data_IF_901260013612
#
_entry.id   IF_901260013612
#
_cell.length_a   1.000
_cell.length_b   1.000
_cell.length_c   1.000
_cell.angle_alpha   90.00
_cell.angle_beta   90.00
_cell.angle_gamma   90.00
#
_symmetry.space_group_name_H-M   'P 1'
#
loop_
_entity.id
_entity.type
_entity.pdbx_description
1 polymer ?
#
# COMPACT_ATOMS: atom_id res chain seq x y z
N UNK A 1 -22.01 -8.86 -21.31
CA UNK A 1 -21.02 -9.31 -22.54
C UNK A 1 -19.30 -9.17 -21.80
N UNK A 2 -18.67 -10.53 -21.52
CA UNK A 2 -17.61 -10.74 -21.50
C UNK A 2 -16.87 -9.69 -22.39
N UNK A 3 -15.71 -8.46 -22.02
CA UNK A 3 -14.71 -8.00 -23.30
C UNK A 3 -13.78 -9.59 -23.02
N UNK A 4 -12.91 -8.92 -24.09
CA UNK A 4 -11.59 -9.92 -24.09
C UNK A 4 -10.75 -9.51 -23.09
N UNK A 5 -10.05 -10.44 -22.75
CA UNK A 5 -8.86 -10.37 -21.46
C UNK A 5 -8.17 -8.96 -21.72
N UNK A 6 -7.85 -8.80 -22.81
CA UNK A 6 -7.51 -7.21 -23.47
C UNK A 6 -8.06 -6.27 -23.18
N UNK A 7 -9.33 -5.77 -23.33
CA UNK A 7 -10.48 -4.89 -23.02
C UNK A 7 -10.79 -4.87 -21.51
N UNK A 8 -10.54 -5.91 -20.99
CA UNK A 8 -10.42 -5.87 -19.26
C UNK A 8 -9.42 -4.81 -18.86
N UNK A 9 -8.02 -5.19 -18.98
CA UNK A 9 -7.29 -5.14 -18.71
C UNK A 9 -6.83 -3.73 -19.14
N UNK A 10 -7.18 -2.86 -20.25
CA UNK A 10 -7.45 -1.51 -20.72
C UNK A 10 -8.32 -0.64 -20.05
N UNK A 11 -9.65 -1.89 -19.79
CA UNK A 11 -10.36 -0.68 -18.66
C UNK A 11 -10.06 -0.43 -17.81
N UNK A 12 -9.17 -1.52 -16.60
CA UNK A 12 -8.80 -0.86 -15.45
C UNK A 12 -7.76 -0.76 -15.37
N UNK A 13 -6.93 -0.03 -16.07
CA UNK A 13 -5.88 0.72 -16.38
C UNK A 13 -6.05 1.96 -16.94
N UNK A 14 -7.12 2.53 -17.21
CA UNK A 14 -8.01 3.60 -17.57
C UNK A 14 -7.95 4.09 -16.49
N UNK A 15 -7.39 5.56 -16.02
CA UNK A 15 -8.17 6.63 -14.69
C UNK A 15 -9.39 6.28 -14.31
N UNK A 16 -10.23 6.17 -15.06
CA UNK A 16 -11.74 6.51 -14.31
C UNK A 16 -12.33 5.56 -13.53
N UNK A 17 -11.57 4.16 -13.91
CA UNK A 17 -12.01 3.00 -13.60
C UNK A 17 -11.62 2.68 -11.78
N UNK A 18 -9.97 3.79 -11.54
CA UNK A 18 -9.65 3.74 -10.83
C UNK A 18 -10.27 3.35 -8.79
N UNK A 19 -11.18 3.80 -8.55
CA UNK A 19 -12.35 3.66 -7.73
C UNK A 19 -13.23 2.53 -7.72
N UNK A 20 -13.26 2.41 -8.75
CA UNK A 20 -14.02 0.67 -9.13
C UNK A 20 -13.20 -0.95 -8.94
N UNK A 21 -14.40 -1.65 -8.78
CA UNK A 21 -13.62 -2.89 -8.58
C UNK A 21 -12.80 -3.51 -10.01
N UNK A 22 -11.65 -4.39 -9.59
CA UNK A 22 -11.50 -5.17 -10.92
C UNK A 22 -12.34 -5.97 -11.64
N UNK A 23 -12.24 -5.81 -12.95
CA UNK A 23 -12.43 -7.08 -13.50
C UNK A 23 -12.75 -8.48 -13.50
N UNK A 24 -11.06 -8.61 -13.01
CA UNK A 24 -10.74 -10.06 -12.83
C UNK A 24 -9.78 -10.12 -11.55
N UNK A 25 -10.13 -11.05 -11.39
CA UNK A 25 -9.60 -11.02 -9.76
C UNK A 25 -9.12 -11.92 -9.16
N UNK A 26 -8.24 -12.99 -10.55
CA UNK A 26 -7.20 -14.16 -10.65
C UNK A 26 -6.00 -13.59 -10.14
N UNK A 27 -4.50 -14.54 -9.54
CA UNK A 27 -3.79 -13.76 -8.92
C UNK A 27 -2.52 -12.92 -9.97
N UNK A 28 -2.48 -13.84 -11.35
CA UNK A 28 -2.03 -13.49 -12.82
C UNK A 28 -2.68 -12.19 -13.23
N UNK A 29 -4.01 -12.22 -12.68
CA UNK A 29 -4.53 -10.30 -12.98
C UNK A 29 -3.88 -9.49 -12.37
N UNK A 30 -4.04 -9.58 -10.68
CA UNK A 30 -3.67 -8.82 -9.84
C UNK A 30 -2.17 -8.33 -9.76
N UNK A 31 -1.31 -9.54 -10.12
CA UNK A 31 0.28 -9.58 -10.32
C UNK A 31 0.29 -8.48 -11.39
N UNK A 32 -0.38 -8.18 -12.47
CA UNK A 32 -0.14 -7.27 -13.58
C UNK A 32 -0.32 -6.28 -12.89
N UNK A 33 -2.04 -5.79 -12.31
CA UNK A 33 -1.99 -4.78 -11.93
C UNK A 33 -1.49 -4.07 -10.65
N UNK A 34 -0.96 -4.73 -9.78
CA UNK A 34 0.04 -4.88 -9.14
C UNK A 34 1.44 -3.49 -9.93
N UNK A 35 2.39 -4.08 -10.95
CA UNK A 35 3.05 -4.01 -11.68
C UNK A 35 2.82 -2.63 -12.37
N UNK A 36 1.63 -2.52 -12.88
CA UNK A 36 1.21 -1.42 -13.71
C UNK A 36 1.08 -0.24 -12.74
N UNK A 37 0.58 0.19 -11.55
CA UNK A 37 0.59 0.94 -10.57
C UNK A 37 1.56 1.51 -9.41
N UNK A 38 2.79 0.39 -9.83
CA UNK A 38 4.35 0.10 -8.69
C UNK A 38 5.17 1.17 -10.28
N UNK A 39 4.90 0.71 -11.50
CA UNK A 39 5.61 1.18 -11.86
C UNK A 39 4.96 2.49 -12.72
N UNK A 40 3.86 2.90 -12.75
CA UNK A 40 3.70 4.53 -12.64
C UNK A 40 4.37 5.11 -11.70
N UNK A 41 4.35 4.39 -9.96
CA UNK A 41 4.90 5.23 -9.37
C UNK A 41 6.04 5.04 -9.10
N UNK A 42 7.21 3.95 -9.70
CA UNK A 42 8.56 4.48 -10.42
C UNK A 42 8.93 5.22 -10.96
N UNK A 43 7.99 5.53 -12.21
CA UNK A 43 7.73 6.60 -13.19
C UNK A 43 7.83 7.96 -12.73
N UNK A 44 6.84 7.95 -11.99
CA UNK A 44 6.43 9.38 -10.76
C UNK A 44 7.94 10.17 -9.69
N UNK A 45 8.40 8.92 -9.23
CA UNK A 45 9.36 8.60 -8.32
C UNK A 45 10.87 9.17 -9.30
N UNK A 46 10.92 8.56 -10.47
CA UNK A 46 12.23 9.68 -10.91
C UNK A 46 12.30 11.04 -11.45
N UNK A 47 11.23 10.92 -12.48
CA UNK A 47 10.57 12.40 -12.88
C UNK A 47 10.69 13.33 -11.80
N UNK A 48 9.94 12.99 -10.68
CA UNK A 48 9.88 13.84 -9.41
C UNK A 48 10.83 14.15 -8.90
N UNK A 49 11.84 13.09 -8.25
CA UNK A 49 13.05 13.42 -8.30
C UNK A 49 14.06 14.41 -8.70
N UNK A 50 14.18 14.42 -9.98
CA UNK A 50 15.27 14.99 -10.99
C UNK A 50 14.34 16.79 -11.03
N UNK A 51 12.70 16.91 -10.30
CA UNK A 51 12.21 17.86 -10.77
C UNK A 51 12.35 18.68 -9.18
N UNK A 52 12.66 17.54 -8.24
CA UNK A 52 12.42 18.61 -6.66
C UNK A 52 14.29 18.95 -6.84
N UNK A 53 15.24 17.83 -7.01
CA UNK A 53 16.34 18.47 -6.97
C UNK A 53 16.48 19.81 -7.66
N UNK A 54 15.77 20.33 -8.89
CA UNK A 54 15.89 21.13 -9.28
C UNK A 54 15.44 22.74 -8.69
N UNK A 55 14.11 22.09 -7.89
CA UNK A 55 13.08 22.87 -7.44
C UNK A 55 13.14 23.31 -6.00
N UNK A 56 14.34 22.73 -5.20
CA UNK A 56 15.03 22.57 -3.70
C UNK A 56 16.52 22.30 -3.74
N UNK A 57 16.87 23.31 -4.56
CA UNK A 57 18.80 22.84 -4.06
C UNK A 57 19.23 22.00 -2.67
N UNK A 58 18.66 22.38 -1.81
CA UNK A 58 18.96 22.12 -0.72
C UNK A 58 18.26 20.85 0.22
N UNK A 59 17.53 20.32 -0.76
CA UNK A 59 16.64 18.88 -0.44
C UNK A 59 17.76 17.93 -0.37
N UNK A 60 17.61 17.22 0.72
CA UNK A 60 17.82 15.76 1.08
C UNK A 60 17.56 14.64 1.27
N UNK A 61 17.26 13.68 -0.09
CA UNK A 61 16.15 12.47 0.36
C UNK A 61 16.94 11.94 1.85
N UNK A 62 15.76 11.88 2.85
CA UNK A 62 15.62 11.05 4.01
C UNK A 62 16.14 9.38 4.07
N UNK A 63 17.16 9.42 4.38
CA UNK A 63 18.02 7.92 5.03
C UNK A 63 17.60 7.27 6.18
N UNK A 64 16.26 7.00 6.65
CA UNK A 64 16.18 6.44 7.68
C UNK A 64 16.67 4.43 7.73
N UNK A 65 17.53 4.62 9.13
CA UNK A 65 17.41 2.95 9.42
C UNK A 65 16.13 2.16 9.65
N UNK A 66 15.96 1.22 8.57
CA UNK A 66 15.00 0.23 8.30
C UNK A 66 15.79 -1.50 8.95
N UNK A 67 14.84 -1.94 9.56
CA UNK A 67 14.84 -3.37 10.08
C UNK A 67 13.93 -4.08 9.03
N UNK A 68 14.49 -5.07 8.74
CA UNK A 68 13.39 -6.27 7.67
C UNK A 68 11.95 -6.84 8.43
N UNK A 69 12.11 -6.90 10.09
CA UNK A 69 10.97 -7.26 11.00
C UNK A 69 9.93 -5.88 10.67
N UNK A 70 10.27 -4.57 10.41
CA UNK A 70 9.39 -3.37 10.26
C UNK A 70 9.20 -3.47 8.80
N UNK A 71 9.47 -3.64 7.99
CA UNK A 71 9.28 -3.26 6.74
C UNK A 71 8.62 -4.67 6.54
N UNK A 72 8.33 -5.45 6.49
CA UNK A 72 7.42 -7.11 6.35
C UNK A 72 5.92 -6.51 7.23
N UNK A 73 6.47 -6.34 8.51
CA UNK A 73 5.40 -5.90 9.17
C UNK A 73 4.16 -4.19 8.49
N UNK A 74 5.07 -3.74 8.09
CA UNK A 74 3.98 -2.56 7.24
C UNK A 74 2.83 -2.78 6.54
N UNK A 75 3.36 -4.10 5.73
CA UNK A 75 1.90 -4.92 5.21
C UNK A 75 0.75 -5.02 5.70
N UNK A 76 0.57 -5.85 6.66
CA UNK A 76 -0.69 -5.95 7.29
C UNK A 76 -0.49 -4.68 8.51
N UNK A 77 -0.24 -4.25 8.88
CA UNK A 77 -0.26 -2.64 9.78
C UNK A 77 -1.10 -1.71 8.91
N UNK A 78 -0.38 -1.38 8.34
CA UNK A 78 -0.77 -0.60 7.08
C UNK A 78 -2.20 -1.17 6.01
N UNK A 79 -1.96 -1.84 5.27
CA UNK A 79 -3.21 -2.41 4.18
C UNK A 79 -4.36 -2.91 5.50
N UNK A 80 -4.41 -3.01 6.85
CA UNK A 80 -5.77 -3.46 7.75
C UNK A 80 -5.99 -2.26 7.87
N UNK A 81 -4.86 -1.01 8.77
CA UNK A 81 -5.67 0.14 9.33
C UNK A 81 -6.31 1.28 8.39
N UNK A 82 -5.20 1.50 7.14
CA UNK A 82 -6.14 2.16 6.04
C UNK A 82 -6.78 1.70 5.16
N UNK A 83 -6.78 0.63 4.66
CA UNK A 83 -7.98 -0.13 3.42
C UNK A 83 -8.86 -1.25 4.15
N UNK A 84 -8.49 -2.10 4.53
CA UNK A 84 -9.33 -3.47 5.35
C UNK A 84 -10.72 -2.61 6.52
N UNK A 85 -10.29 -2.22 7.03
CA UNK A 85 -11.11 -1.72 8.59
C UNK A 85 -12.12 -0.86 8.00
N UNK A 86 -11.55 0.34 7.85
CA UNK A 86 -12.14 1.38 6.84
C UNK A 86 -13.44 0.71 5.81
N UNK A 87 -12.86 -0.20 5.04
CA UNK A 87 -13.88 -0.93 3.96
C UNK A 87 -14.83 -1.68 4.43
N UNK A 88 -14.36 -2.57 5.32
CA UNK A 88 -15.53 -3.74 6.02
C UNK A 88 -16.07 -2.93 7.05
N UNK A 89 -16.04 -1.48 7.62
CA UNK A 89 -17.03 -0.62 8.68
C UNK A 89 -17.74 -0.34 7.80
N UNK A 90 -17.01 0.85 6.77
CA UNK A 90 -17.93 1.53 6.40
C UNK A 90 -18.90 1.14 4.91
N UNK A 91 -18.25 0.21 4.39
CA UNK A 91 -18.61 -0.76 3.26
C UNK A 91 -18.80 -0.01 1.67
N UNK A 92 -18.26 1.23 1.82
CA UNK A 92 -17.70 2.32 0.23
C UNK A 92 -16.08 2.46 0.06
N UNK A 93 -16.20 2.80 -1.38
CA UNK A 93 -15.23 2.87 -1.84
C UNK A 93 -14.28 4.08 -1.44
N UNK A 94 -15.29 4.85 -0.87
CA UNK A 94 -14.54 6.55 -0.79
C UNK A 94 -14.13 6.34 1.22
N UNK A 95 -14.59 5.49 1.95
CA UNK A 95 -13.87 5.83 3.01
C UNK A 95 -12.45 5.37 2.97
N UNK A 96 -12.53 4.23 2.09
CA UNK A 96 -11.07 4.04 1.91
C UNK A 96 -10.06 4.77 1.30
N UNK A 97 -10.59 5.57 0.21
CA UNK A 97 -9.88 6.55 -0.79
C UNK A 97 -9.58 7.86 0.75
N UNK A 98 -10.48 7.87 1.13
CA UNK A 98 -10.11 9.04 2.24
C UNK A 98 -8.47 8.71 3.19
N UNK A 99 -8.87 7.23 4.08
CA UNK A 99 -8.04 6.79 4.87
C UNK A 99 -6.71 6.29 4.15
N UNK A 100 -6.56 6.30 2.53
CA UNK A 100 -5.32 6.12 1.86
C UNK A 100 -5.10 7.13 1.02
N UNK A 101 -5.60 8.21 1.03
CA UNK A 101 -4.88 9.70 1.14
C UNK A 101 -4.12 10.21 2.49
N UNK A 102 -4.56 9.60 4.00
CA UNK A 102 -4.37 10.14 4.47
C UNK A 102 -2.56 9.01 5.39
N UNK A 103 -2.90 7.59 4.55
CA UNK A 103 -1.68 6.95 3.97
C UNK A 103 -0.35 7.45 2.64
N UNK A 104 -1.25 7.77 2.59
CA UNK A 104 -0.19 8.30 1.43
C UNK A 104 0.31 9.86 1.78
N UNK A 105 0.07 10.66 2.54
CA UNK A 105 0.15 11.72 2.97
C UNK A 105 1.25 11.43 4.12
N UNK A 106 1.20 10.88 5.13
CA UNK A 106 2.33 10.37 6.16
C UNK A 106 3.09 9.56 5.42
N UNK A 107 3.55 9.27 4.10
CA UNK A 107 4.82 8.95 4.09
C UNK A 107 5.46 9.67 3.37
N UNK A 108 4.60 11.02 3.19
CA UNK A 108 5.79 11.98 3.06
C UNK A 108 6.58 12.75 4.65
N UNK A 109 6.27 12.41 5.47
CA UNK A 109 6.59 12.41 6.69
C UNK A 109 7.88 11.74 7.30
N UNK A 110 7.81 10.55 6.18
CA UNK A 110 9.27 9.13 6.87
C UNK A 110 10.75 10.08 6.63
N UNK A 111 10.71 10.79 7.42
CA UNK A 111 11.87 11.72 7.89
C UNK A 111 11.92 11.85 9.30
N UNK A 112 13.41 11.76 9.88
CA UNK A 112 13.75 12.17 11.54
C UNK A 112 13.31 13.75 11.73
N UNK A 113 13.09 14.75 10.72
CA UNK A 113 12.99 15.64 10.94
C UNK A 113 11.85 16.73 10.31
N UNK A 114 11.10 17.50 10.82
CA UNK A 114 9.82 18.08 10.33
C UNK A 114 10.73 19.50 9.47
N UNK A 115 11.49 19.43 8.40
CA UNK A 115 12.02 20.23 7.24
C UNK A 115 11.65 20.28 6.24
N UNK A 116 11.57 20.93 5.18
CA UNK A 116 10.73 20.92 3.50
C UNK A 116 11.66 19.92 3.33
N UNK A 117 13.08 20.57 3.34
CA UNK A 117 13.95 20.27 2.58
C UNK A 117 14.60 18.53 3.24
N UNK A 118 13.67 17.76 4.35
CA UNK A 118 14.14 16.33 4.37
C UNK A 118 12.89 15.73 3.88
N UNK A 119 11.39 16.01 3.70
CA UNK A 119 10.25 15.66 3.38
C UNK A 119 10.65 14.39 2.14
N UNK A 120 10.37 12.90 2.63
CA UNK A 120 10.34 12.15 1.95
C UNK A 120 8.86 12.04 0.42
N UNK A 121 9.65 13.48 -0.13
CA UNK A 121 8.96 13.56 -1.59
C UNK A 121 8.82 12.68 -2.87
N UNK A 122 10.03 11.93 -2.60
CA UNK A 122 10.10 10.61 -3.35
C UNK A 122 9.26 9.53 -3.43
N UNK A 123 9.11 9.28 -1.92
CA UNK A 123 8.25 8.04 -1.37
C UNK A 123 6.85 8.65 -1.41
N UNK A 124 6.53 9.51 -1.11
CA UNK A 124 5.37 10.44 -1.37
C UNK A 124 4.71 9.72 -2.97
N UNK A 125 5.46 10.03 -4.04
CA UNK A 125 5.25 10.30 -5.46
C UNK A 125 5.13 8.83 -5.57
N UNK A 126 5.74 7.59 -5.31
CA UNK A 126 6.29 6.56 -5.39
C UNK A 126 4.81 5.81 -4.90
N UNK A 127 4.19 6.15 -3.72
CA UNK A 127 3.44 5.53 -2.91
C UNK A 127 1.88 5.93 -3.43
N UNK A 128 1.57 7.07 -4.20
CA UNK A 128 0.45 7.62 -4.74
C UNK A 128 -0.22 6.68 -5.57
N UNK A 129 0.04 6.01 -6.59
CA UNK A 129 -0.48 4.78 -7.36
C UNK A 129 -0.93 3.82 -6.89
N UNK A 130 -0.02 3.59 -5.88
CA UNK A 130 -0.36 2.20 -5.19
C UNK A 130 -1.63 2.56 -4.17
N UNK A 131 -1.82 3.48 -3.63
CA UNK A 131 -3.12 3.81 -3.03
C UNK A 131 -4.35 2.97 -3.76
N UNK A 132 -4.19 3.16 -5.16
CA UNK A 132 -5.23 2.73 -6.10
C UNK A 132 -5.25 1.03 -5.91
N UNK A 133 -4.37 0.75 -6.39
CA UNK A 133 -3.82 -0.42 -6.26
C UNK A 133 -4.24 -1.44 -4.70
N UNK A 134 -4.31 -0.75 -3.64
CA UNK A 134 -4.83 -1.52 -2.68
C UNK A 134 -6.58 -0.99 -2.28
N UNK A 135 -6.73 0.14 -2.90
CA UNK A 135 -7.96 0.45 -2.92
C UNK A 135 -9.29 -0.57 -3.77
N UNK A 136 -8.45 -0.89 -4.95
CA UNK A 136 -9.00 -1.81 -5.67
C UNK A 136 -9.29 -3.24 -5.65
N UNK A 137 -8.08 -3.88 -4.66
CA UNK A 137 -7.69 -5.45 -4.50
C UNK A 137 -8.73 -5.38 -2.89
N UNK A 138 -9.08 -4.41 -2.13
CA UNK A 138 -10.09 -4.33 -1.19
C UNK A 138 -11.18 -4.83 -1.48
N UNK A 139 -11.50 -3.75 -2.49
CA UNK A 139 -13.18 -3.11 -2.90
C UNK A 139 -13.62 -4.37 -3.60
N UNK A 140 -12.27 -5.46 -4.40
CA UNK A 140 -12.49 -6.20 -4.71
C UNK A 140 -12.95 -8.05 -4.34
N UNK A 141 -12.75 -7.47 -2.90
CA UNK A 141 -12.91 -8.58 -2.41
C UNK A 141 -11.52 -9.46 -2.13
N UNK A 142 -10.48 -8.87 -2.58
CA UNK A 142 -9.12 -9.40 -2.16
C UNK A 142 -7.69 -9.24 -1.81
N UNK A 143 -8.28 -8.39 -0.98
CA UNK A 143 -7.65 -7.54 0.44
C UNK A 143 -6.28 -8.27 1.49
N UNK A 144 -6.86 -9.51 1.08
CA UNK A 144 -5.16 -10.45 1.98
C UNK A 144 -4.35 -10.12 0.38
N UNK A 145 -4.40 -10.28 -0.82
CA UNK A 145 -3.31 -10.01 -1.98
C UNK A 145 -2.53 -8.55 -1.64
N UNK A 146 -3.32 -7.95 -1.22
CA UNK A 146 -2.95 -6.33 -1.09
C UNK A 146 -2.07 -6.90 0.62
N UNK A 147 -2.31 -7.09 1.49
CA UNK A 147 -1.28 -7.46 2.36
C UNK A 147 -0.15 -8.07 2.17
N UNK A 148 -0.42 -9.01 1.41
CA UNK A 148 1.04 -9.84 1.31
C UNK A 148 1.76 -9.24 0.57
N UNK A 149 1.17 -8.56 -1.23
CA UNK A 149 2.26 -8.33 -1.69
C UNK A 149 2.80 -6.95 -1.36
N UNK A 150 1.99 -6.37 -0.63
CA UNK A 150 2.35 -4.98 0.18
C UNK A 150 3.61 -5.10 0.90
N UNK A 151 4.24 -6.15 1.46
CA UNK A 151 4.88 -6.53 2.56
C UNK A 151 5.96 -7.37 1.81
N UNK A 152 5.58 -7.84 0.91
CA UNK A 152 6.98 -8.35 -0.29
C UNK A 152 7.36 -7.34 -1.10
N UNK A 153 6.76 -6.39 -1.64
CA UNK A 153 7.31 -5.48 -2.16
C UNK A 153 8.51 -4.32 -1.26
N UNK A 154 7.79 -4.15 -0.09
CA UNK A 154 8.95 -3.62 0.89
C UNK A 154 9.76 -4.47 1.31
N UNK A 155 9.62 -5.82 1.30
CA UNK A 155 11.10 -6.68 1.38
C UNK A 155 12.03 -6.71 0.14
N UNK A 156 11.40 -6.51 -1.15
CA UNK A 156 12.84 -6.26 -2.35
C UNK A 156 12.70 -4.99 -2.19
N UNK A 157 12.71 -4.00 -2.00
CA UNK A 157 13.03 -2.32 -1.89
C UNK A 157 13.86 -2.14 -0.85
N UNK A 158 13.64 -3.17 0.49
CA UNK A 158 14.49 -2.97 1.34
C UNK A 158 16.14 -4.21 0.81
N UNK A 159 15.55 -5.17 0.54
CA UNK A 159 16.59 -5.85 0.04
C UNK A 159 17.65 -5.11 -1.04
N UNK A 160 17.11 -4.38 -1.83
CA UNK A 160 17.42 -3.32 -2.62
C UNK A 160 18.44 -2.06 -2.68
N UNK A 161 18.05 -1.43 -1.68
CA UNK A 161 18.69 -0.29 -1.25
C UNK A 161 19.64 -0.91 0.16
N UNK A 162 19.53 -1.69 0.52
CA UNK A 162 20.07 -2.72 1.19
C UNK A 162 21.55 -2.72 0.62
N UNK A 163 21.72 -3.72 -0.45
CA UNK A 163 22.71 -4.34 -1.57
C UNK A 163 23.11 -2.86 -2.00
N UNK A 164 22.53 -2.08 -2.60
CA UNK A 164 22.28 -0.44 -2.90
C UNK A 164 23.76 0.06 -1.92
N UNK A 165 23.46 -0.29 -0.42
CA UNK A 165 24.12 1.15 -0.07
C UNK A 165 23.30 2.30 0.55
N UNK A 166 21.96 2.49 0.63
CA UNK A 166 21.08 3.37 0.44
C UNK A 166 20.59 3.67 1.60
N UNK A 167 20.95 3.16 2.66
CA UNK A 167 20.37 3.21 4.24
C UNK A 167 20.90 1.86 4.71
N UNK A 168 20.87 2.19 6.46
CA UNK A 168 21.52 0.84 7.04
C UNK A 168 20.44 0.49 7.51
N UNK A 169 20.79 -1.46 7.64
CA UNK A 169 19.88 -2.06 7.67
C UNK A 169 19.64 -3.16 8.45
N UNK A 170 18.68 -3.60 9.41
CA UNK A 170 18.92 -4.57 10.09
C UNK A 170 17.95 -6.00 9.88
N UNK A 171 18.41 -7.24 10.63
CA UNK A 171 17.36 -8.06 10.36
C UNK A 171 16.15 -8.12 11.57
N UNK A 172 16.38 -6.70 12.41
CA UNK A 172 15.51 -7.01 13.48
C UNK A 172 15.49 -5.48 13.83
N UNK A 173 13.89 -4.87 15.18
CA UNK A 173 14.40 -3.72 15.37
C UNK A 173 15.66 -3.70 16.68
N UNK A 174 15.65 -2.41 16.63
CA UNK A 174 17.31 -2.34 17.76
C UNK A 174 16.33 -2.58 18.77
N UNK A 175 15.24 -1.77 19.54
CA UNK A 175 14.21 -2.27 20.35
C UNK A 175 13.63 -4.32 20.08
N UNK A 176 14.40 -4.56 20.18
CA UNK A 176 13.27 -6.20 20.28
C UNK A 176 11.51 -6.15 20.82
N UNK A 177 11.21 -5.42 21.47
CA UNK A 177 9.81 -4.68 22.45
C UNK A 177 8.80 -4.50 20.99
N UNK A 178 9.81 -3.58 20.27
CA UNK A 178 9.26 -2.73 18.90
C UNK A 178 8.69 -3.89 17.89
N UNK A 179 9.85 -4.94 17.65
CA UNK A 179 9.14 -6.17 16.94
C UNK A 179 8.45 -6.78 17.09
N UNK A 180 8.65 -7.26 18.25
CA UNK A 180 7.29 -8.45 19.42
C UNK A 180 5.55 -7.36 19.30
N UNK A 181 6.01 -6.27 19.22
CA UNK A 181 4.78 -5.37 19.22
C UNK A 181 4.15 -4.95 17.92
N UNK A 182 4.77 -5.02 17.20
CA UNK A 182 4.56 -4.75 15.80
C UNK A 182 4.07 -6.17 15.35
N UNK A 183 4.55 -7.45 15.31
CA UNK A 183 4.28 -8.67 14.99
C UNK A 183 2.51 -9.11 15.70
N UNK A 184 2.48 -8.75 17.19
CA UNK A 184 1.63 -8.48 17.44
C UNK A 184 -0.07 -7.58 17.51
N UNK A 185 0.50 -6.55 17.30
CA UNK A 185 -0.47 -5.53 16.27
C UNK A 185 -0.98 -6.08 14.96
N UNK A 186 -0.09 -6.44 14.33
CA UNK A 186 -0.05 -7.14 12.97
C UNK A 186 -1.16 -8.59 12.91
N UNK A 187 -0.76 -9.32 14.07
CA UNK A 187 -1.94 -10.68 13.76
C UNK A 187 -3.40 -10.26 14.37
N UNK A 188 -3.28 -9.05 15.64
CA UNK A 188 -4.25 -7.92 16.10
C UNK A 188 -5.60 -7.61 15.17
N UNK A 189 -4.44 -7.10 14.18
CA UNK A 189 -5.48 -6.28 12.88
C UNK A 189 -6.19 -7.04 11.84
N UNK A 190 -5.10 -7.88 11.68
CA UNK A 190 -5.28 -9.20 10.72
C UNK A 190 -6.79 -9.89 11.11
N UNK A 191 -7.14 -10.16 12.51
CA UNK A 191 -7.68 -11.24 13.16
C UNK A 191 -9.06 -9.85 13.05
N UNK A 192 -9.04 -8.53 13.62
CA UNK A 192 -10.14 -7.67 13.46
C UNK A 192 -10.72 -7.35 12.44
N UNK A 193 -9.30 -7.37 11.12
CA UNK A 193 -10.55 -7.45 9.96
C UNK A 193 -10.93 -8.40 8.95
N UNK A 194 -10.79 -9.93 9.49
CA UNK A 194 -11.26 -10.83 9.21
C UNK A 194 -12.20 -11.28 9.60
N UNK A 195 -13.14 -10.50 11.41
CA UNK A 195 -14.46 -10.72 11.86
C UNK A 195 -14.76 -9.72 11.40
N UNK A 196 -14.30 -8.30 10.60
CA UNK A 196 -15.30 -7.67 10.25
C UNK A 196 -16.03 -8.01 9.09
N UNK A 197 -15.03 -9.00 8.31
CA UNK A 197 -14.73 -9.67 6.76
C UNK A 197 -16.52 -10.40 7.06
N UNK A 198 -16.27 -11.41 8.14
CA UNK A 198 -16.98 -12.11 8.18
C UNK A 198 -18.83 -11.92 8.70
N UNK A 199 -18.31 -11.25 9.52
CA UNK A 199 -19.80 -9.99 9.55
C UNK A 199 -20.55 -9.36 8.67
N UNK A 200 -19.57 -8.94 7.60
CA UNK A 200 -19.91 -8.47 6.57
C UNK A 200 -20.85 -9.38 5.43
N UNK A 201 -20.01 -10.73 5.22
CA UNK A 201 -20.39 -11.83 4.56
C UNK A 201 -21.67 -12.43 5.05
N UNK A 202 -21.91 -12.65 6.38
CA UNK A 202 -23.04 -12.93 7.47
C UNK A 202 -24.46 -11.94 6.92
N UNK A 203 -23.73 -10.90 6.80
CA UNK A 203 -25.53 -9.46 6.44
C UNK A 203 -25.43 -10.00 5.48
N UNK A 204 -24.86 -9.91 4.13
CA UNK A 204 -25.24 -10.20 2.92
C UNK A 204 -25.72 -11.24 2.47
N UNK A 205 -25.22 -12.49 3.07
CA UNK A 205 -26.22 -13.67 3.35
C UNK A 205 -27.55 -14.20 3.73
N UNK A 206 -27.46 -13.36 4.84
CA UNK A 206 -28.91 -13.39 5.58
C UNK A 206 -30.05 -12.21 4.63
N UNK A 207 -29.61 -11.12 3.97
CA UNK A 207 -30.11 -10.05 3.16
C UNK A 207 -30.89 -11.29 1.63
N UNK A 208 -30.13 -11.88 0.97
CA UNK A 208 -30.07 -12.75 -0.46
C UNK A 208 -31.53 -14.13 0.04
N UNK A 209 -31.27 -14.46 1.63
CA UNK A 209 -32.20 -15.96 1.88
C UNK A 209 -33.90 -15.19 1.73
N UNK A 210 -33.64 -13.36 2.00
CA UNK A 210 -35.29 -13.36 2.19
C UNK A 210 -35.36 -13.03 1.05
#
# INVERSE_FOLDING_TARGET
MAGGRFADEKADMHPRSWLSRYRRTSIGYLTKMLLFYHGIGIGLLLVGSAIIEQALPDHEEPSIPRSLSGVLAAGPLEETTFFGIPFYIFGNAYSVLVTGAVWVAMHLLNTDTLSVNSLAFGNLLFVLPSLFFSLRTWVSGKGWFSVVTHSAWNGIFFAAGCSAGEFTCTAIDSDANTTVISIGLSAALIGATYVLYKRKEGKERQRLAV
#
